data_IF_674301760480
#
_entry.id   IF_674301760480
#
_cell.length_a   1.000
_cell.length_b   1.000
_cell.length_c   1.000
_cell.angle_alpha   90.00
_cell.angle_beta   90.00
_cell.angle_gamma   90.00
#
_symmetry.space_group_name_H-M   'P 1'
#
loop_
_entity.id
_entity.type
_entity.pdbx_description
1 polymer ?
#
# COMPACT_ATOMS: atom_id res chain seq x y z
N UNK A 1 -83.48 20.27 -11.16
CA UNK A 1 -83.08 20.73 -10.12
C UNK A 1 -81.66 20.34 -10.04
N UNK A 2 -81.06 21.08 -10.28
CA UNK A 2 -78.95 21.02 -9.94
C UNK A 2 -78.89 21.01 -8.61
N UNK A 3 -77.96 20.38 -8.28
CA UNK A 3 -77.10 20.63 -6.98
C UNK A 3 -75.90 21.52 -7.44
N UNK A 4 -75.59 22.55 -6.44
CA UNK A 4 -74.05 22.94 -6.91
C UNK A 4 -72.90 22.29 -6.15
N UNK A 5 -71.40 22.50 -7.32
CA UNK A 5 -70.20 22.14 -6.82
C UNK A 5 -70.05 22.78 -6.29
N UNK A 6 -69.31 22.18 -5.05
CA UNK A 6 -68.26 22.54 -3.94
C UNK A 6 -67.15 22.77 -4.49
N UNK A 7 -66.21 23.65 -5.20
CA UNK A 7 -64.77 23.52 -5.31
C UNK A 7 -64.00 23.42 -3.82
N UNK A 8 -63.47 22.30 -3.66
CA UNK A 8 -62.31 22.28 -3.00
C UNK A 8 -60.99 23.33 -3.45
N UNK A 9 -60.48 23.60 -2.62
CA UNK A 9 -58.95 24.31 -2.55
C UNK A 9 -57.90 23.54 -2.15
N UNK A 10 -57.29 22.68 -3.15
CA UNK A 10 -55.89 21.93 -2.46
C UNK A 10 -54.89 22.92 -2.45
N UNK A 11 -54.76 22.87 -0.80
CA UNK A 11 -53.61 23.54 -0.49
C UNK A 11 -52.29 23.06 -0.83
N UNK A 12 -51.28 23.73 -1.29
CA UNK A 12 -49.49 23.22 -1.91
C UNK A 12 -48.74 23.39 -0.58
N UNK A 13 -48.94 22.42 0.05
CA UNK A 13 -47.77 22.18 0.91
C UNK A 13 -46.39 22.16 0.12
N UNK A 14 -45.86 23.46 0.77
CA UNK A 14 -43.85 23.88 0.87
C UNK A 14 -43.61 23.03 1.32
N UNK A 15 -42.69 22.05 0.78
CA UNK A 15 -41.36 21.06 1.58
C UNK A 15 -39.94 22.07 1.70
N UNK A 16 -39.82 23.03 2.55
CA UNK A 16 -38.76 23.10 2.77
C UNK A 16 -37.90 21.99 2.68
N UNK A 17 -36.58 22.06 1.95
CA UNK A 17 -35.65 20.95 2.03
C UNK A 17 -34.54 21.55 3.12
N UNK A 18 -34.45 21.14 3.80
CA UNK A 18 -33.13 21.29 4.47
C UNK A 18 -32.13 20.80 3.71
N UNK A 19 -31.03 21.65 3.44
CA UNK A 19 -29.31 21.61 2.71
C UNK A 19 -29.41 21.05 4.09
N UNK A 20 -28.53 20.15 4.31
CA UNK A 20 -27.75 19.61 5.10
C UNK A 20 -26.16 19.95 5.18
N UNK A 21 -25.63 21.04 5.42
CA UNK A 21 -24.03 21.73 5.16
C UNK A 21 -23.60 20.17 5.70
N UNK A 22 -23.02 19.74 4.44
CA UNK A 22 -21.42 18.55 5.00
C UNK A 22 -20.56 19.35 5.22
N UNK A 23 -20.39 19.23 6.42
CA UNK A 23 -19.04 19.79 6.81
C UNK A 23 -17.89 19.32 6.18
N UNK A 24 -16.40 19.95 6.01
CA UNK A 24 -15.22 19.39 5.77
C UNK A 24 -15.12 17.86 6.25
N UNK A 25 -15.10 16.45 6.07
CA UNK A 25 -14.75 15.39 6.87
C UNK A 25 -13.02 16.00 7.19
N UNK A 26 -12.87 15.47 8.61
CA UNK A 26 -11.87 15.83 8.93
C UNK A 26 -11.03 15.13 8.22
N UNK A 27 -9.82 15.33 7.41
CA UNK A 27 -8.74 14.34 6.79
C UNK A 27 -8.16 14.02 8.15
N UNK A 28 -7.85 12.56 8.18
CA UNK A 28 -6.82 12.52 9.19
C UNK A 28 -5.40 12.77 9.03
N UNK A 29 -5.22 13.29 10.16
CA UNK A 29 -3.51 13.66 9.93
C UNK A 29 -2.70 12.91 9.70
N UNK A 30 -2.01 13.10 8.81
CA UNK A 30 -0.66 12.05 8.84
C UNK A 30 -0.03 11.99 9.69
N UNK A 31 0.50 10.46 9.60
CA UNK A 31 1.53 10.40 10.92
C UNK A 31 3.07 10.68 10.57
N UNK A 32 3.85 11.04 11.57
CA UNK A 32 5.68 11.10 11.19
C UNK A 32 5.96 10.42 12.04
N UNK A 33 6.78 9.54 10.88
CA UNK A 33 8.30 9.41 12.21
C UNK A 33 9.07 10.13 12.92
N UNK A 34 9.85 9.71 13.62
CA UNK A 34 10.31 10.43 14.67
C UNK A 34 11.47 11.54 14.05
N UNK A 35 12.31 12.56 14.39
CA UNK A 35 13.03 13.15 13.89
C UNK A 35 14.55 12.84 13.93
N UNK A 36 14.66 11.44 14.81
CA UNK A 36 15.50 10.38 15.36
C UNK A 36 15.68 9.47 13.83
N UNK A 37 14.74 8.90 12.95
CA UNK A 37 14.57 8.36 11.96
C UNK A 37 15.85 8.73 11.10
N UNK A 38 16.51 7.74 10.69
CA UNK A 38 17.25 7.43 9.41
C UNK A 38 16.72 7.15 8.38
N UNK A 39 17.45 7.65 7.22
CA UNK A 39 17.00 7.74 6.03
C UNK A 39 17.66 6.77 4.79
N UNK A 40 17.48 5.96 4.04
CA UNK A 40 17.92 5.04 3.59
C UNK A 40 17.59 4.71 2.35
N UNK A 41 17.97 5.05 0.78
CA UNK A 41 17.47 4.83 -0.36
C UNK A 41 18.01 3.70 -1.08
N UNK A 42 17.31 3.03 -2.32
CA UNK A 42 17.57 2.21 -2.66
C UNK A 42 17.22 2.54 -4.08
N UNK A 43 18.31 3.30 -5.16
CA UNK A 43 17.81 3.35 -6.43
C UNK A 43 18.31 2.35 -7.35
N UNK A 44 18.74 1.34 -6.96
CA UNK A 44 19.24 -0.24 -7.69
C UNK A 44 20.03 -0.18 -8.60
N UNK A 45 20.93 1.50 -8.82
CA UNK A 45 21.77 1.60 -10.22
C UNK A 45 22.93 1.34 -10.45
N UNK A 46 23.62 1.18 -9.23
CA UNK A 46 24.92 -0.12 -8.75
C UNK A 46 24.66 -1.70 -9.61
N UNK A 47 23.11 -1.99 -10.34
CA UNK A 47 22.99 -3.24 -11.12
C UNK A 47 23.12 -4.56 -9.95
N UNK A 48 23.34 -4.47 -8.76
CA UNK A 48 23.71 -5.77 -7.75
C UNK A 48 22.21 -5.79 -6.30
N UNK A 49 22.02 -6.93 -6.20
CA UNK A 49 21.19 -7.14 -5.02
C UNK A 49 22.06 -7.29 -3.62
N UNK A 50 23.22 -7.41 -4.01
CA UNK A 50 24.45 -7.52 -2.61
C UNK A 50 23.63 -8.31 -1.76
N UNK A 51 23.19 -7.71 -0.12
CA UNK A 51 22.77 -7.91 0.76
C UNK A 51 21.46 -8.13 0.99
N UNK A 52 20.57 -8.11 -0.12
CA UNK A 52 19.32 -8.22 -0.10
C UNK A 52 18.95 -9.57 0.05
N UNK A 53 17.89 -10.40 0.68
CA UNK A 53 17.68 -11.58 1.35
C UNK A 53 16.32 -11.63 0.59
N UNK A 54 16.33 -12.80 -0.59
CA UNK A 54 15.37 -13.31 -0.81
C UNK A 54 15.08 -14.10 -0.55
N UNK A 55 13.52 -13.99 -0.02
CA UNK A 55 12.88 -15.64 1.29
C UNK A 55 12.45 -16.15 -0.11
N UNK A 56 11.76 -15.67 -0.81
CA UNK A 56 10.78 -16.36 -1.90
C UNK A 56 10.92 -15.54 -3.08
N UNK A 57 10.70 -16.12 -4.20
CA UNK A 57 10.46 -15.27 -5.54
C UNK A 57 11.94 -15.70 -6.40
N UNK A 58 11.27 -15.12 -7.31
CA UNK A 58 12.73 -14.68 -8.66
C UNK A 58 12.90 -13.12 -8.98
N UNK A 59 13.87 -12.41 -8.05
CA UNK A 59 14.26 -11.31 -8.02
C UNK A 59 15.75 -11.33 -8.70
N UNK A 60 15.50 -9.90 -9.44
CA UNK A 60 16.73 -9.54 -10.45
C UNK A 60 17.09 -8.16 -10.50
N UNK A 61 17.92 -7.33 -10.84
CA UNK A 61 18.31 -6.08 -11.14
C UNK A 61 18.18 -5.95 -12.58
N UNK A 62 17.58 -5.54 -13.29
CA UNK A 62 17.14 -5.13 -14.97
C UNK A 62 17.25 -3.67 -15.76
N UNK A 63 17.89 -3.68 -16.74
CA UNK A 63 17.39 -2.14 -17.22
C UNK A 63 15.98 -2.49 -17.49
N UNK A 64 15.74 -0.86 -17.29
CA UNK A 64 13.73 -0.96 -17.71
C UNK A 64 13.76 0.94 -18.32
N UNK A 65 13.63 0.82 -19.36
CA UNK A 65 13.41 2.20 -20.12
C UNK A 65 12.17 2.91 -19.32
N UNK A 66 12.44 4.25 -18.51
CA UNK A 66 11.59 5.08 -18.05
C UNK A 66 11.48 4.71 -16.43
N UNK A 67 12.39 3.97 -16.10
CA UNK A 67 12.80 3.86 -14.60
C UNK A 67 12.42 5.00 -13.83
N UNK A 68 11.72 4.95 -12.49
CA UNK A 68 11.72 6.50 -12.07
C UNK A 68 13.31 6.70 -11.50
N UNK A 69 14.01 5.68 -11.25
CA UNK A 69 15.38 6.44 -10.70
C UNK A 69 16.63 6.71 -11.73
N UNK A 70 16.92 6.01 -12.47
CA UNK A 70 17.34 6.25 -13.82
C UNK A 70 17.22 5.36 -15.47
N UNK A 71 17.63 3.91 -14.68
CA UNK A 71 17.65 2.83 -15.90
C UNK A 71 17.55 1.72 -15.33
N UNK A 72 17.41 1.63 -14.10
CA UNK A 72 17.93 -0.27 -13.26
C UNK A 72 16.34 -0.52 -12.13
N UNK A 73 15.90 -1.15 -12.65
CA UNK A 73 15.08 -1.77 -11.41
C UNK A 73 14.76 -3.45 -10.65
N UNK A 74 14.44 -3.66 -9.73
CA UNK A 74 14.57 -4.54 -9.19
C UNK A 74 12.92 -5.17 -9.62
N UNK A 75 13.04 -6.49 -10.58
CA UNK A 75 11.86 -7.31 -10.51
C UNK A 75 12.09 -8.83 -10.34
N UNK A 76 10.71 -8.55 -10.00
CA UNK A 76 10.37 -10.39 -9.41
C UNK A 76 9.62 -11.08 -11.04
N UNK A 77 9.59 -11.95 -10.89
CA UNK A 77 9.53 -12.67 -12.08
C UNK A 77 8.97 -13.81 -11.90
N UNK A 78 8.55 -14.88 -10.90
CA UNK A 78 8.56 -16.17 -10.81
C UNK A 78 6.88 -15.84 -10.54
N UNK A 79 6.66 -16.48 -11.35
CA UNK A 79 5.00 -16.90 -11.91
C UNK A 79 4.80 -18.38 -10.98
N UNK A 80 5.26 -18.88 -9.55
CA UNK A 80 4.62 -19.56 -8.73
C UNK A 80 3.30 -19.04 -7.51
N UNK A 81 2.54 -19.97 -7.19
CA UNK A 81 1.42 -19.50 -6.24
C UNK A 81 2.10 -19.22 -4.72
N UNK A 82 3.29 -18.49 -4.45
CA UNK A 82 3.74 -18.14 -3.26
C UNK A 82 3.58 -16.63 -3.02
N UNK A 83 3.75 -16.20 -1.87
CA UNK A 83 4.32 -14.91 -2.09
C UNK A 83 5.56 -14.77 -2.17
N UNK A 84 5.74 -13.96 -2.82
CA UNK A 84 7.28 -13.77 -3.16
C UNK A 84 7.99 -12.67 -2.29
N UNK A 85 8.67 -12.71 -1.36
CA UNK A 85 9.41 -11.48 -0.69
C UNK A 85 10.55 -11.58 -0.84
N UNK A 86 11.31 -10.47 -0.76
CA UNK A 86 13.09 -9.99 -0.95
C UNK A 86 12.96 -8.99 0.19
N UNK A 87 14.20 -9.03 1.27
CA UNK A 87 14.31 -8.07 2.59
C UNK A 87 15.29 -7.18 2.35
N UNK A 88 15.03 -6.03 2.60
CA UNK A 88 16.05 -4.99 2.67
C UNK A 88 17.16 -5.44 2.98
N UNK A 89 18.37 -4.76 2.62
CA UNK A 89 19.37 -4.64 3.69
C UNK A 89 19.25 -3.80 5.14
N UNK A 90 19.03 -2.88 5.25
CA UNK A 90 18.72 -2.22 6.26
C UNK A 90 17.77 -2.22 7.32
N UNK A 91 17.80 -2.00 8.62
CA UNK A 91 17.23 -2.53 9.79
C UNK A 91 17.74 -3.54 10.56
N UNK A 92 17.23 -3.51 11.56
CA UNK A 92 15.72 -3.63 11.80
C UNK A 92 15.03 -2.15 12.24
N UNK A 93 13.88 -1.76 12.10
CA UNK A 93 13.20 -0.78 12.34
C UNK A 93 12.01 -1.17 13.19
N UNK A 94 11.33 -0.06 14.26
CA UNK A 94 10.31 0.12 14.86
C UNK A 94 9.58 1.15 14.08
N UNK A 95 9.34 2.35 14.24
CA UNK A 95 8.79 3.33 13.49
C UNK A 95 9.24 3.45 11.75
N UNK A 96 8.30 3.56 10.97
CA UNK A 96 8.82 3.28 9.47
C UNK A 96 7.84 4.42 9.02
N UNK A 97 8.06 5.20 7.60
CA UNK A 97 8.01 5.90 6.83
C UNK A 97 8.64 5.46 5.34
N UNK A 98 7.91 4.28 4.67
CA UNK A 98 8.48 3.54 3.54
C UNK A 98 7.85 4.10 2.26
N UNK A 99 8.25 4.11 1.25
CA UNK A 99 7.93 4.61 -0.21
C UNK A 99 8.53 3.65 -1.02
N UNK A 100 8.01 3.32 -2.36
CA UNK A 100 8.74 2.45 -3.24
C UNK A 100 7.62 2.57 -4.53
N UNK A 101 8.04 2.88 -5.75
CA UNK A 101 7.54 2.93 -7.08
C UNK A 101 7.30 1.06 -7.32
N UNK A 102 6.27 1.66 -8.19
CA UNK A 102 6.41 -0.10 -8.37
C UNK A 102 5.39 -0.41 -9.80
N UNK A 103 5.56 -0.99 -10.78
CA UNK A 103 4.83 -1.24 -11.92
C UNK A 103 4.44 -2.48 -12.17
N UNK A 104 3.49 -2.65 -11.96
CA UNK A 104 2.72 -4.09 -12.39
C UNK A 104 2.96 -3.95 -13.62
N UNK A 105 3.42 -5.56 -14.62
CA UNK A 105 3.82 -5.36 -15.72
C UNK A 105 2.85 -6.60 -16.11
N UNK A 106 2.31 -7.83 -15.36
CA UNK A 106 1.75 -8.77 -15.76
C UNK A 106 0.88 -9.96 -15.13
N UNK A 107 0.07 -10.54 -15.26
CA UNK A 107 -0.23 -11.40 -13.98
C UNK A 107 -1.66 -11.86 -14.75
N UNK A 108 -2.08 -13.04 -14.36
CA UNK A 108 -3.31 -14.00 -14.62
C UNK A 108 -4.49 -13.86 -13.21
N UNK A 109 -3.82 -14.41 -12.34
CA UNK A 109 -4.08 -14.87 -11.16
C UNK A 109 -4.21 -13.51 -10.02
N UNK A 110 -3.08 -12.92 -9.87
CA UNK A 110 -2.83 -11.61 -9.36
C UNK A 110 -1.60 -11.04 -10.26
N UNK A 111 -1.78 -9.44 -9.74
CA UNK A 111 -0.50 -8.18 -10.18
C UNK A 111 -0.86 -7.21 -9.48
N UNK A 112 -0.15 -7.61 -8.36
CA UNK A 112 0.82 -6.94 -7.06
C UNK A 112 1.58 -6.24 -7.36
N UNK A 113 1.65 -5.26 -6.44
CA UNK A 113 3.49 -5.20 -5.94
C UNK A 113 2.67 -4.26 -4.21
N UNK A 114 3.73 -4.68 -3.51
CA UNK A 114 3.66 -3.89 -2.24
C UNK A 114 4.99 -3.94 -1.47
N UNK A 115 4.50 -3.22 0.05
CA UNK A 115 5.65 -3.09 0.80
C UNK A 115 5.29 -4.15 1.78
N UNK A 116 6.56 -4.89 2.26
CA UNK A 116 6.55 -5.80 3.87
C UNK A 116 7.11 -4.80 4.30
N UNK A 117 6.59 -5.00 5.97
CA UNK A 117 7.52 -4.30 6.97
C UNK A 117 7.32 -4.85 8.14
N UNK A 118 8.22 -4.43 9.01
CA UNK A 118 8.09 -5.42 10.44
C UNK A 118 8.54 -6.56 10.07
N UNK A 119 9.22 -7.29 8.85
CA UNK A 119 9.87 -8.45 9.02
C UNK A 119 10.61 -9.30 10.03
N UNK A 120 10.07 -10.13 10.81
CA UNK A 120 11.00 -11.20 11.44
C UNK A 120 10.51 -12.44 11.34
N UNK A 121 11.51 -13.57 11.44
CA UNK A 121 11.35 -15.01 11.72
C UNK A 121 9.96 -15.13 10.37
N UNK A 122 9.85 -15.05 9.19
CA UNK A 122 8.74 -15.25 8.63
C UNK A 122 7.37 -14.11 8.42
N UNK A 123 7.73 -13.55 9.95
CA UNK A 123 6.27 -13.04 10.27
C UNK A 123 6.58 -11.47 9.94
N UNK A 124 4.95 -10.52 9.19
CA UNK A 124 5.28 -9.54 8.58
C UNK A 124 3.79 -8.64 8.71
N UNK A 125 3.65 -7.38 8.09
CA UNK A 125 2.70 -6.78 7.76
C UNK A 125 3.54 -6.56 6.32
N UNK A 126 2.28 -7.08 5.36
CA UNK A 126 2.64 -6.51 3.66
C UNK A 126 0.90 -5.46 3.33
N UNK A 127 1.52 -3.98 2.77
CA UNK A 127 0.42 -3.87 2.16
C UNK A 127 0.75 -3.37 0.92
N UNK A 128 -0.48 -3.71 0.11
CA UNK A 128 -0.21 -3.74 -1.31
C UNK A 128 -1.66 -3.22 -1.87
N UNK A 129 -1.14 -3.05 -2.85
CA UNK A 129 -2.02 -2.64 -4.54
C UNK A 129 -2.26 -3.95 -5.41
N UNK A 130 -3.04 -3.71 -6.14
CA UNK A 130 -3.43 -5.30 -7.08
C UNK A 130 -4.49 -4.60 -8.50
N UNK A 131 -3.59 -4.43 -9.79
CA UNK A 131 -4.05 -3.97 -10.97
C UNK A 131 -5.19 -5.28 -11.30
N UNK A 132 -5.46 -5.90 -10.64
CA UNK A 132 -7.04 -7.12 -11.45
C UNK A 132 -7.82 -7.20 -10.63
N UNK A 133 -7.84 -6.21 -9.49
CA UNK A 133 -8.45 -6.20 -7.97
C UNK A 133 -8.80 -4.88 -7.67
N UNK A 134 -9.59 -4.21 -7.85
CA UNK A 134 -10.25 -3.34 -7.25
C UNK A 134 -9.57 -2.38 -5.90
N UNK A 135 -8.58 -3.40 -5.21
CA UNK A 135 -8.19 -2.95 -4.03
C UNK A 135 -7.40 -2.53 -3.46
N UNK A 136 -6.85 -2.21 -2.22
CA UNK A 136 -5.84 -1.33 -1.54
C UNK A 136 -5.92 -2.25 -0.06
N UNK A 137 -5.04 -2.93 0.29
CA UNK A 137 -5.28 -4.10 1.72
C UNK A 137 -3.81 -4.33 2.36
N UNK A 138 -4.54 -4.17 3.57
CA UNK A 138 -3.43 -4.49 4.63
C UNK A 138 -3.86 -5.73 5.07
N UNK A 139 -1.88 -6.21 5.11
CA UNK A 139 -2.46 -8.00 5.55
C UNK A 139 -1.55 -8.04 6.83
N UNK A 140 -1.42 -9.40 7.78
CA UNK A 140 -0.53 -9.30 8.78
C UNK A 140 -0.02 -11.38 8.33
N UNK A 141 1.25 -11.50 8.55
CA UNK A 141 1.69 -12.91 8.05
C UNK A 141 2.01 -13.29 9.22
N UNK A 142 1.59 -14.66 9.98
CA UNK A 142 2.53 -15.41 10.86
C UNK A 142 1.63 -16.33 10.59
N UNK A 143 2.07 -17.64 10.08
CA UNK A 143 1.82 -19.02 9.71
C UNK A 143 0.93 -19.02 8.56
N UNK A 144 0.64 -17.90 8.25
CA UNK A 144 -0.58 -17.44 7.14
C UNK A 144 -0.65 -16.13 6.76
N UNK A 145 -1.53 -16.21 5.45
CA UNK A 145 -1.80 -14.62 5.40
C UNK A 145 -3.42 -14.37 5.94
N UNK A 146 -3.92 -13.07 6.77
CA UNK A 146 -4.79 -12.91 7.29
C UNK A 146 -4.86 -11.55 6.38
N UNK A 147 -5.87 -10.73 5.97
CA UNK A 147 -6.30 -9.41 5.76
C UNK A 147 -7.14 -8.90 7.09
N UNK A 148 -6.14 -7.92 7.42
CA UNK A 148 -6.73 -6.96 8.41
C UNK A 148 -7.03 -5.50 8.50
N UNK A 149 -7.18 -5.07 7.40
CA UNK A 149 -7.79 -3.74 6.95
C UNK A 149 -7.70 -3.89 5.38
N UNK A 150 -8.68 -3.07 4.44
CA UNK A 150 -8.57 -3.14 3.38
C UNK A 150 -9.93 -2.06 2.56
N UNK A 151 -9.80 -1.30 1.68
CA UNK A 151 -10.16 -0.60 0.77
C UNK A 151 -10.36 -1.04 -0.57
N UNK A 152 -11.86 -0.12 -1.15
CA UNK A 152 -11.91 -0.17 -2.59
C UNK A 152 -11.07 0.86 -3.23
N UNK A 153 -10.21 0.82 -4.50
CA UNK A 153 -9.43 1.83 -5.24
C UNK A 153 -9.69 1.40 -6.51
N UNK A 154 -9.77 2.74 -7.17
CA UNK A 154 -9.50 2.47 -8.54
C UNK A 154 -7.95 1.56 -8.80
N UNK A 155 -8.25 0.53 -9.35
CA UNK A 155 -6.84 -0.55 -9.49
C UNK A 155 -5.93 0.39 -10.57
N UNK A 156 -4.55 0.21 -9.98
CA UNK A 156 -3.48 0.17 -10.45
C UNK A 156 -3.69 0.20 -11.92
N UNK A 157 -3.24 0.77 -13.11
CA UNK A 157 -3.18 0.34 -14.51
C UNK A 157 -1.80 -0.53 -14.96
N UNK A 158 -1.83 -1.39 -15.04
CA UNK A 158 -0.97 -2.24 -15.51
C UNK A 158 -0.28 -1.36 -16.96
N UNK A 159 1.33 -1.73 -16.64
CA UNK A 159 2.38 -1.22 -17.05
C UNK A 159 2.49 0.23 -17.13
N UNK A 160 2.02 0.53 -15.46
CA UNK A 160 2.29 2.09 -15.32
C UNK A 160 2.87 2.13 -14.23
N UNK A 161 3.65 3.25 -13.98
CA UNK A 161 4.31 3.11 -12.64
C UNK A 161 3.43 4.12 -11.74
N UNK A 162 3.38 3.36 -10.19
CA UNK A 162 2.66 3.92 -8.89
C UNK A 162 3.09 4.07 -7.64
N UNK A 163 3.15 4.57 -6.94
CA UNK A 163 3.76 4.97 -5.53
C UNK A 163 2.67 3.93 -4.78
N UNK A 164 3.45 2.89 -3.75
CA UNK A 164 2.89 2.40 -2.51
C UNK A 164 3.83 3.07 -1.36
N UNK A 165 2.89 3.66 -0.32
CA UNK A 165 3.83 4.47 0.81
C UNK A 165 2.80 3.80 2.07
N UNK A 166 3.42 3.47 2.74
CA UNK A 166 3.19 3.32 4.28
C UNK A 166 3.89 3.86 5.32
N UNK A 167 3.16 4.44 6.60
CA UNK A 167 3.77 4.87 7.59
C UNK A 167 2.80 4.34 8.77
N UNK A 168 3.99 3.66 9.74
CA UNK A 168 3.72 3.04 10.62
C UNK A 168 4.35 3.76 11.89
N UNK A 169 3.45 3.91 13.38
CA UNK A 169 4.19 4.43 14.61
C UNK A 169 3.57 3.91 15.61
N UNK A 170 4.48 2.99 16.21
CA UNK A 170 3.96 2.59 17.73
C UNK A 170 2.63 1.61 16.67
N UNK A 171 1.32 1.44 17.01
CA UNK A 171 0.24 0.39 16.59
C UNK A 171 -0.20 1.28 15.21
N UNK A 172 -0.09 2.38 14.90
CA UNK A 172 -0.93 3.45 14.04
C UNK A 172 -0.09 2.66 12.84
N UNK A 173 -1.24 2.61 11.59
CA UNK A 173 -0.65 2.53 10.38
C UNK A 173 -1.21 3.10 9.49
N UNK A 174 -1.05 3.72 8.46
CA UNK A 174 -1.50 4.91 7.62
C UNK A 174 -0.95 4.01 5.86
N UNK A 175 -1.65 3.97 5.21
CA UNK A 175 -1.33 3.23 3.78
C UNK A 175 -1.87 4.22 3.02
N UNK A 176 -0.89 4.60 1.62
CA UNK A 176 -1.24 5.49 0.89
C UNK A 176 -0.79 4.91 -0.65
N UNK A 177 -1.70 5.11 -1.89
CA UNK A 177 -1.41 4.64 -2.96
C UNK A 177 -1.90 5.90 -3.90
N UNK A 178 -0.99 6.29 -4.25
CA UNK A 178 -0.39 8.14 -5.20
C UNK A 178 -0.52 8.68 -4.66
N UNK A 179 0.15 8.95 -3.30
CA UNK A 179 -0.35 10.16 -2.25
C UNK A 179 -1.34 10.39 -2.01
N UNK A 180 -2.42 9.21 -2.19
CA UNK A 180 -3.62 9.58 -1.11
C UNK A 180 -3.79 8.79 -0.05
N UNK A 181 -3.91 9.22 0.97
CA UNK A 181 -4.41 8.14 2.25
C UNK A 181 -5.59 7.59 1.63
N UNK A 182 -5.28 5.86 1.85
CA UNK A 182 -6.47 4.94 1.99
C UNK A 182 -6.76 4.00 3.11
N UNK A 183 -5.62 3.71 3.78
CA UNK A 183 -6.13 2.69 4.50
C UNK A 183 -5.41 3.92 6.11
N UNK A 184 -6.12 3.64 7.38
CA UNK A 184 -5.84 4.01 8.46
C UNK A 184 -6.24 2.94 9.66
N UNK A 185 -5.73 2.57 9.91
CA UNK A 185 -6.00 1.23 10.68
C UNK A 185 -4.69 1.40 11.91
N UNK A 186 -5.26 0.19 13.28
CA UNK A 186 -4.38 0.30 14.32
C UNK A 186 -4.27 -1.45 14.67
N UNK A 187 -2.67 -1.52 14.64
CA UNK A 187 -2.64 -3.18 14.88
C UNK A 187 -1.02 -3.04 15.71
N UNK A 188 -1.24 -3.96 16.64
CA UNK A 188 0.07 -3.98 17.73
C UNK A 188 0.83 -5.25 17.39
N UNK A 189 0.40 -6.76 16.54
CA UNK A 189 0.93 -7.89 16.64
C UNK A 189 2.75 -8.01 16.36
N UNK A 190 3.05 -7.01 15.33
CA UNK A 190 4.60 -6.72 14.79
C UNK A 190 5.02 -5.27 15.28
N UNK A 191 5.98 -4.97 16.14
CA UNK A 191 6.17 -3.65 16.81
C UNK A 191 7.44 -3.61 16.49
N UNK A 192 8.26 -4.34 15.66
CA UNK A 192 9.42 -4.05 14.43
C UNK A 192 10.36 -5.16 13.77
N UNK A 193 11.03 -4.57 13.32
CA UNK A 193 11.74 -5.70 11.70
C UNK A 193 11.95 -4.90 10.91
N UNK A 194 12.45 -6.24 9.89
CA UNK A 194 12.81 -5.27 8.29
C UNK A 194 11.89 -4.84 7.60
N UNK A 195 12.57 -3.88 6.64
CA UNK A 195 11.33 -3.63 5.36
C UNK A 195 12.14 -4.19 3.97
N UNK A 196 10.97 -4.84 3.13
CA UNK A 196 11.29 -5.04 2.26
C UNK A 196 9.82 -5.27 0.87
N UNK A 197 9.51 -5.75 0.07
CA UNK A 197 8.59 -5.98 -1.16
C UNK A 197 8.26 -7.46 -1.42
N UNK A 198 7.24 -7.03 -1.78
CA UNK A 198 6.55 -8.29 -1.60
C UNK A 198 5.56 -8.43 -3.30
N UNK A 199 5.51 -9.60 -3.78
CA UNK A 199 4.22 -9.84 -4.84
C UNK A 199 3.54 -11.64 -4.39
N UNK A 200 2.74 -11.56 -5.13
CA UNK A 200 1.87 -12.51 -4.94
C UNK A 200 1.38 -13.55 -6.18
N UNK A 201 1.58 -15.03 -6.57
CA UNK A 201 1.02 -15.68 -7.47
C UNK A 201 2.20 -15.40 -8.78
N UNK A 202 1.15 -15.10 -9.78
CA UNK A 202 2.08 -14.87 -11.30
C UNK A 202 2.20 -13.61 -11.54
N UNK A 203 2.16 -12.42 -10.55
CA UNK A 203 2.88 -11.05 -10.52
C UNK A 203 4.29 -11.11 -10.84
N UNK A 204 4.25 -10.79 -12.38
CA UNK A 204 5.38 -9.95 -12.34
C UNK A 204 5.58 -8.67 -12.40
N UNK A 205 6.23 -7.89 -11.38
CA UNK A 205 6.11 -6.56 -11.12
C UNK A 205 7.57 -6.27 -10.51
N UNK A 206 7.93 -4.56 -11.84
CA UNK A 206 9.19 -3.98 -11.00
C UNK A 206 8.89 -3.18 -10.19
N UNK A 207 10.16 -2.62 -9.14
CA UNK A 207 10.08 -2.29 -8.07
C UNK A 207 11.35 -1.13 -8.27
N UNK A 208 11.29 0.47 -7.94
CA UNK A 208 12.14 1.30 -8.00
C UNK A 208 12.26 2.23 -6.81
N UNK A 209 12.66 2.77 -6.83
CA UNK A 209 13.09 3.81 -5.55
C UNK A 209 12.55 3.64 -4.27
N UNK A 210 12.93 2.52 -3.83
CA UNK A 210 12.73 2.55 -2.25
C UNK A 210 13.42 3.36 -1.31
N UNK A 211 12.51 4.09 -0.82
CA UNK A 211 13.02 5.49 0.17
C UNK A 211 12.21 4.42 1.42
N UNK A 212 13.42 4.26 3.06
CA UNK A 212 13.21 4.15 4.04
C UNK A 212 13.43 5.10 4.70
N UNK A 213 12.61 5.87 5.31
CA UNK A 213 12.93 6.65 7.12
C UNK A 213 12.32 5.77 8.36
N UNK A 214 13.24 4.91 8.76
CA UNK A 214 13.08 4.25 9.72
C UNK A 214 13.30 4.54 11.37
N UNK A 215 13.07 4.42 12.57
CA UNK A 215 13.59 4.34 13.27
C UNK A 215 14.81 2.99 13.88
N UNK A 216 15.87 2.99 14.20
CA UNK A 216 16.77 2.24 14.16
C UNK A 216 16.51 1.17 15.60
N UNK A 217 15.52 -0.40 15.32
CA UNK A 217 15.89 -1.24 16.52
C UNK A 217 16.61 -2.05 16.95
N UNK A 218 16.75 -3.03 18.09
CA UNK A 218 17.92 -3.85 18.22
C UNK A 218 17.04 -5.14 18.02
N UNK A 219 15.65 -5.03 17.41
CA UNK A 219 14.95 -6.07 16.65
C UNK A 219 13.88 -6.11 18.05
N UNK A 220 12.74 -7.18 17.47
CA UNK A 220 11.80 -7.50 18.26
C UNK A 220 12.06 -8.32 19.48
#
# INVERSE_FOLDING_TARGET
MESPRVWRRQGRAIALAALGIVGPSASAAELEVPLTAATVRYDLEDGRLGDWKTIDGAWAIEEMAGAPSRRRVLVQRAVENVFNVIVAPAGPYSDVDVSVQFKPMSGREDASGGIVFRFHDGKYYVIRANALEDNFNLYAYDRGRREIAGVRVQAPALGQWHTVRVVAVGDHIQGYLDGTLRLDYRDSRFRSGRVGLWTKADSVTAFDDLVIRGVPSAGP
#
